data_IF_185398245238
#
_entry.id   IF_185398245238
#
_cell.length_a   1.000
_cell.length_b   1.000
_cell.length_c   1.000
_cell.angle_alpha   90.00
_cell.angle_beta   90.00
_cell.angle_gamma   90.00
#
_symmetry.space_group_name_H-M   'P 1'
#
loop_
_entity.id
_entity.type
_entity.pdbx_description
1 polymer ?
#
# COMPACT_ATOMS: atom_id res chain seq x y z
N UNK A 1 9.34 2.88 18.74
CA UNK A 1 9.86 4.22 17.85
C UNK A 1 10.20 3.72 16.45
N UNK A 2 10.81 2.50 16.06
CA UNK A 2 11.63 2.24 14.76
C UNK A 2 10.35 1.90 13.63
N UNK A 3 9.61 1.96 13.83
CA UNK A 3 8.14 1.73 12.68
C UNK A 3 7.58 3.11 12.43
N UNK A 4 8.04 3.95 12.85
CA UNK A 4 7.94 5.55 13.08
C UNK A 4 8.74 5.93 11.55
N UNK A 5 10.13 5.79 12.22
CA UNK A 5 11.03 6.04 11.17
C UNK A 5 11.00 5.58 9.78
N UNK A 6 10.85 4.01 9.80
CA UNK A 6 10.64 3.63 8.71
C UNK A 6 9.46 4.01 7.63
N UNK A 7 8.46 3.76 8.38
CA UNK A 7 7.32 4.89 7.70
C UNK A 7 7.87 6.28 6.97
N UNK A 8 8.42 7.37 7.71
CA UNK A 8 9.24 8.60 7.41
C UNK A 8 9.75 8.55 6.74
N UNK A 9 10.99 7.48 6.14
CA UNK A 9 11.76 7.03 5.04
C UNK A 9 11.10 6.90 3.55
N UNK A 10 10.33 5.65 4.08
CA UNK A 10 9.26 5.42 2.89
C UNK A 10 8.39 6.60 2.37
N UNK A 11 7.74 7.29 3.15
CA UNK A 11 6.85 8.38 2.94
C UNK A 11 8.01 9.36 1.80
N UNK A 12 8.94 9.82 2.70
CA UNK A 12 9.96 10.52 1.85
C UNK A 12 10.78 9.77 0.53
N UNK A 13 10.82 8.66 0.39
CA UNK A 13 10.80 7.95 -0.71
C UNK A 13 10.16 8.20 -2.08
N UNK A 14 8.68 7.79 -1.40
CA UNK A 14 8.01 7.49 -2.06
C UNK A 14 7.20 8.99 -2.53
N UNK A 15 7.56 10.13 -1.98
CA UNK A 15 7.19 11.42 -2.02
C UNK A 15 8.23 12.09 -3.26
N UNK A 16 9.61 11.49 -3.35
CA UNK A 16 10.38 11.65 -4.24
C UNK A 16 10.56 11.03 -5.79
N UNK A 17 9.64 9.85 -4.99
CA UNK A 17 9.21 9.27 -6.96
C UNK A 17 8.42 9.44 -7.47
N UNK A 18 7.45 9.97 -6.84
CA UNK A 18 5.91 10.95 -7.18
C UNK A 18 6.16 12.38 -7.93
N UNK A 19 6.84 12.87 -6.80
CA UNK A 19 7.63 14.21 -7.97
C UNK A 19 8.76 14.06 -8.97
N UNK A 20 9.02 12.55 -9.50
CA UNK A 20 9.79 12.47 -10.63
C UNK A 20 8.80 11.60 -11.34
N UNK A 21 7.56 11.88 -11.32
CA UNK A 21 6.17 11.59 -12.11
C UNK A 21 6.07 10.17 -12.08
N UNK A 22 6.32 9.39 -11.42
CA UNK A 22 6.53 8.04 -11.13
C UNK A 22 4.86 7.54 -10.62
N UNK A 23 4.43 6.73 -11.01
CA UNK A 23 3.23 6.14 -10.46
C UNK A 23 3.29 4.92 -9.46
N UNK A 24 2.08 5.01 -8.90
CA UNK A 24 2.37 4.92 -7.01
C UNK A 24 2.38 3.58 -7.26
N UNK A 25 1.98 2.67 -8.65
CA UNK A 25 2.60 0.89 -8.70
C UNK A 25 3.87 0.76 -8.79
N UNK A 26 4.65 1.91 -10.16
CA UNK A 26 6.05 2.01 -10.38
C UNK A 26 7.22 2.23 -8.80
N UNK A 27 6.30 3.57 -8.36
CA UNK A 27 6.81 3.60 -6.99
C UNK A 27 7.28 3.02 -5.94
N UNK A 28 6.23 2.35 -5.36
CA UNK A 28 6.18 0.74 -5.17
C UNK A 28 6.90 -0.51 -5.44
N UNK A 29 7.18 -0.96 -6.40
CA UNK A 29 7.77 -1.21 -7.11
C UNK A 29 8.90 -1.17 -7.17
N UNK A 30 9.34 0.18 -7.05
CA UNK A 30 10.94 0.53 -6.81
C UNK A 30 11.31 0.84 -5.19
N UNK A 31 10.38 1.13 -4.44
CA UNK A 31 10.76 0.76 -2.72
C UNK A 31 10.90 -1.00 -2.68
N UNK A 32 10.29 -1.90 -2.95
CA UNK A 32 10.85 -3.42 -3.02
C UNK A 32 11.79 -3.27 -3.71
N UNK A 33 12.20 -3.48 -4.70
CA UNK A 33 13.72 -3.12 -5.05
C UNK A 33 14.78 -2.49 -4.08
N UNK A 34 14.39 -1.66 -4.15
CA UNK A 34 15.43 -0.77 -2.84
C UNK A 34 15.73 -1.55 -1.83
N UNK A 35 14.35 -2.13 -0.82
CA UNK A 35 14.29 -2.75 0.04
C UNK A 35 15.29 -4.11 -0.01
N UNK A 36 15.24 -4.51 -1.36
CA UNK A 36 16.16 -6.20 -1.57
C UNK A 36 15.44 -6.98 -2.33
N UNK A 37 15.13 -6.72 -3.31
CA UNK A 37 15.15 -7.66 -4.49
C UNK A 37 14.48 -8.65 -4.41
N UNK A 38 13.71 -9.57 -3.33
CA UNK A 38 13.07 -10.34 -3.94
C UNK A 38 11.85 -10.30 -2.49
N UNK A 39 10.41 -10.30 -3.23
CA UNK A 39 8.95 -10.28 -2.53
C UNK A 39 8.77 -11.09 -1.28
N UNK A 40 9.78 -12.53 -1.37
CA UNK A 40 9.81 -13.16 -0.62
C UNK A 40 11.05 -13.39 0.92
N UNK A 41 11.60 -12.54 0.68
CA UNK A 41 12.16 -12.15 2.02
C UNK A 41 11.60 -10.45 2.69
N UNK A 42 10.57 -9.98 2.30
CA UNK A 42 10.12 -8.75 2.30
C UNK A 42 8.89 -9.15 3.69
N UNK A 43 8.39 -10.61 3.64
CA UNK A 43 7.54 -11.22 4.29
C UNK A 43 8.45 -11.28 5.42
N UNK A 44 9.67 -12.30 5.39
CA UNK A 44 10.41 -12.34 6.71
C UNK A 44 10.71 -11.12 7.21
N UNK A 45 10.87 -9.91 6.69
CA UNK A 45 10.98 -8.75 7.74
C UNK A 45 9.58 -7.90 7.93
N UNK A 46 9.01 -9.05 9.54
CA UNK A 46 7.86 -8.84 9.91
C UNK A 46 7.57 -7.34 10.16
N UNK A 47 8.02 -6.38 9.92
CA UNK A 47 7.32 -4.56 9.87
C UNK A 47 6.88 -4.38 8.52
N UNK A 48 7.35 -4.77 7.40
CA UNK A 48 6.65 -4.23 6.20
C UNK A 48 5.57 -5.46 6.36
N UNK A 49 4.29 -4.69 6.81
CA UNK A 49 2.96 -5.20 6.43
C UNK A 49 1.65 -4.34 5.10
N UNK A 50 1.22 -5.50 4.98
CA UNK A 50 0.17 -4.35 3.75
C UNK A 50 0.07 -3.27 4.29
N UNK A 51 -0.51 -2.87 5.30
CA UNK A 51 -1.27 -1.60 6.17
C UNK A 51 -0.41 -0.45 6.18
N UNK A 52 0.97 -1.27 6.45
CA UNK A 52 1.96 -0.02 6.06
C UNK A 52 2.10 0.67 4.95
N UNK A 53 2.60 -0.06 3.83
CA UNK A 53 2.23 0.07 1.79
C UNK A 53 1.80 0.74 1.71
N UNK A 54 0.28 0.59 2.12
CA UNK A 54 -1.48 1.04 1.75
C UNK A 54 -1.06 2.59 2.39
N UNK A 55 -0.91 3.01 3.54
CA UNK A 55 -0.92 3.73 4.59
C UNK A 55 -0.02 5.16 4.02
N UNK A 56 1.14 4.49 3.70
CA UNK A 56 2.48 5.55 3.07
C UNK A 56 1.91 5.86 1.39
N UNK A 57 1.50 4.66 0.27
CA UNK A 57 1.01 5.27 -0.47
C UNK A 57 0.03 6.19 -0.45
N UNK A 58 -1.07 6.18 0.41
CA UNK A 58 -1.73 7.13 0.92
C UNK A 58 -1.74 8.27 1.04
N UNK A 59 -0.50 8.18 1.76
CA UNK A 59 0.05 9.18 2.11
C UNK A 59 0.60 10.46 1.59
N UNK A 60 1.23 9.81 0.36
CA UNK A 60 2.11 10.69 -0.21
C UNK A 60 1.42 10.70 -2.09
N UNK A 61 0.34 9.66 -2.45
CA UNK A 61 -0.64 10.03 -3.66
C UNK A 61 -2.12 10.57 -3.29
N UNK A 62 -2.47 10.47 -2.18
CA UNK A 62 -3.67 10.63 -1.64
C UNK A 62 -4.63 11.02 -2.67
N UNK A 63 -4.96 11.68 -3.21
CA UNK A 63 -6.60 11.60 -4.38
C UNK A 63 -5.88 11.13 -5.27
N UNK A 64 -5.13 11.00 -5.69
CA UNK A 64 -4.66 10.21 -6.82
C UNK A 64 -4.08 8.50 -6.87
N UNK A 65 -4.43 8.12 -5.88
CA UNK A 65 -4.53 6.42 -5.65
C UNK A 65 -5.79 6.51 -4.73
N UNK A 66 -6.20 5.03 -6.22
CA UNK A 66 -7.94 4.32 -5.17
C UNK A 66 -7.51 3.07 -4.76
N UNK A 67 -8.07 2.92 -3.47
CA UNK A 67 -8.17 1.78 -2.86
C UNK A 67 -7.97 0.47 -3.86
N UNK A 68 -9.09 0.50 -5.37
CA UNK A 68 -8.53 -0.91 -6.42
C UNK A 68 -7.14 -0.63 -6.57
N UNK A 69 -6.03 0.65 -6.88
CA UNK A 69 -4.63 0.34 -7.08
C UNK A 69 -3.98 -0.42 -6.12
N UNK A 70 -4.19 0.38 -4.97
CA UNK A 70 -3.64 -0.03 -3.01
C UNK A 70 -4.34 -1.89 -3.53
N UNK A 71 -5.13 -2.16 -3.77
CA UNK A 71 -5.23 -3.50 -3.79
C UNK A 71 -4.06 -4.13 -4.60
N UNK A 72 -4.23 -3.68 -5.89
CA UNK A 72 -3.92 -4.56 -6.91
C UNK A 72 -2.08 -4.36 -7.03
N UNK A 73 -1.63 -3.38 -6.59
CA UNK A 73 0.14 -3.52 -5.83
C UNK A 73 0.04 -4.22 -4.83
N UNK A 74 -0.80 -4.29 -3.98
CA UNK A 74 -0.79 -5.24 -2.62
C UNK A 74 -0.47 -6.70 -3.31
N UNK A 75 -1.42 -6.93 -4.28
CA UNK A 75 -1.35 -8.41 -4.87
C UNK A 75 -0.59 -8.89 -5.88
N UNK A 76 0.00 -7.26 -6.66
CA UNK A 76 1.42 -7.70 -7.26
C UNK A 76 2.88 -8.03 -5.85
N UNK A 77 2.62 -7.60 -4.76
CA UNK A 77 3.68 -7.48 -3.71
C UNK A 77 3.46 -8.86 -3.37
N UNK A 78 2.41 -9.81 -3.63
CA UNK A 78 2.91 -10.99 -3.16
C UNK A 78 2.21 -11.06 -1.74
N UNK A 79 1.66 -10.19 -1.15
CA UNK A 79 0.45 -10.19 -0.08
C UNK A 79 -0.38 -10.83 -0.35
N UNK A 80 -1.08 -11.97 1.10
CA UNK A 80 -2.27 -12.68 0.77
C UNK A 80 -3.64 -11.52 0.59
N UNK A 81 -4.56 -12.09 -0.20
CA UNK A 81 -5.87 -11.47 -0.45
C UNK A 81 -6.25 -11.07 0.39
N UNK A 82 -6.52 -11.62 1.63
CA UNK A 82 -7.18 -11.83 3.00
C UNK A 82 -6.57 -10.45 3.78
N UNK A 83 -4.98 -10.23 3.69
CA UNK A 83 -4.31 -9.35 4.51
C UNK A 83 -4.50 -8.14 3.72
N UNK A 84 -4.69 -7.89 2.43
CA UNK A 84 -4.86 -6.59 1.60
C UNK A 84 -6.55 -6.42 1.66
N UNK A 85 -7.57 -7.45 1.73
CA UNK A 85 -8.92 -7.20 1.85
C UNK A 85 -8.91 -6.85 3.53
N UNK A 86 -8.52 -6.98 4.36
CA UNK A 86 -8.11 -6.29 5.87
C UNK A 86 -7.60 -5.17 5.70
N UNK A 87 -6.24 -4.68 4.97
CA UNK A 87 -5.61 -3.56 4.83
C UNK A 87 -6.84 -2.25 4.20
N UNK A 88 -7.46 -2.91 3.16
CA UNK A 88 -8.16 -2.04 2.66
C UNK A 88 -9.30 -1.93 3.41
N UNK A 89 -10.52 -2.44 4.05
CA UNK A 89 -11.35 -2.80 5.07
C UNK A 89 -10.88 -1.85 6.27
N UNK A 90 -9.74 -1.36 6.91
CA UNK A 90 -8.73 -0.45 7.88
C UNK A 90 -8.58 0.90 7.00
N UNK A 91 -8.08 1.10 5.77
CA UNK A 91 -7.67 1.81 5.36
C UNK A 91 -9.41 2.73 4.47
N UNK A 92 -10.03 2.42 4.10
CA UNK A 92 -11.20 2.27 3.32
C UNK A 92 -12.62 1.97 3.67
N UNK A 93 -12.94 2.13 5.03
CA UNK A 93 -14.16 1.70 5.63
C UNK A 93 -15.84 2.46 5.13
N UNK A 94 -15.47 3.07 3.63
CA UNK A 94 -15.68 3.45 3.38
C UNK A 94 -16.77 3.09 2.28
N UNK A 95 -15.35 2.12 1.49
CA UNK A 95 -15.70 0.94 0.33
C UNK A 95 -15.84 -0.16 0.95
N UNK A 96 -16.10 -0.48 2.53
CA UNK A 96 -16.46 -1.87 3.31
C UNK A 96 -17.73 -1.46 3.44
N UNK A 97 -18.05 -0.03 3.32
CA UNK A 97 -20.04 0.09 3.28
C UNK A 97 -20.57 0.18 2.08
N UNK A 98 -19.50 0.39 0.75
CA UNK A 98 -20.59 0.78 -0.58
C UNK A 98 -20.49 -1.06 -1.10
N UNK A 99 -19.90 -2.02 -0.46
CA UNK A 99 -20.37 -3.04 -0.66
C UNK A 99 -21.83 -3.90 -0.25
N UNK A 100 -22.16 -3.28 0.65
CA UNK A 100 -23.45 -3.40 1.50
C UNK A 100 -24.67 -2.58 0.72
N UNK A 101 -25.12 -2.11 -0.08
CA UNK A 101 -26.15 -1.66 -0.98
C UNK A 101 -26.22 -1.90 -1.95
N UNK A 102 -26.15 -2.99 -2.67
CA UNK A 102 -27.33 -3.61 -3.31
C UNK A 102 -28.46 -4.70 -2.65
N UNK A 103 -29.30 -4.30 -1.90
CA UNK A 103 -30.54 -4.76 -1.48
C UNK A 103 -31.25 -3.52 -1.25
N UNK A 104 -31.95 -2.90 -2.21
CA UNK A 104 -33.43 -3.93 -3.19
C UNK A 104 -34.37 -3.37 -2.64
N UNK A 105 -34.92 -2.85 -2.96
CA UNK A 105 -36.76 -2.48 -2.94
C UNK A 105 -36.95 -1.46 -1.56
#
# INVERSE_FOLDING_TARGET
MVANELKDKLVSVLASLQAQGMTPEQAADHVLQALGGSAIEISAISVITPGLIADVLRTVYQEAISARQIATILHQLGYDRQAVADTLREQFPELARSGGRAAGA
#
